data_IF_371846146543
#
_entry.id   IF_371846146543
#
_cell.length_a   1.000
_cell.length_b   1.000
_cell.length_c   1.000
_cell.angle_alpha   90.00
_cell.angle_beta   90.00
_cell.angle_gamma   90.00
#
_symmetry.space_group_name_H-M   'P 1'
#
loop_
_entity.id
_entity.type
_entity.pdbx_description
1 polymer ?
#
# COMPACT_ATOMS: atom_id res chain seq x y z
N UNK A 1 69.27 -60.27 58.98
CA UNK A 1 67.82 -60.71 58.18
C UNK A 1 67.37 -59.13 58.45
N UNK A 2 67.56 -58.49 58.76
CA UNK A 2 67.11 -56.72 58.92
C UNK A 2 66.95 -56.14 57.69
N UNK A 3 67.91 -56.50 56.61
CA UNK A 3 68.21 -55.43 55.65
C UNK A 3 67.23 -56.14 54.42
N UNK A 4 66.29 -56.78 54.45
CA UNK A 4 65.48 -56.90 53.51
C UNK A 4 63.96 -56.41 53.77
N UNK A 5 63.61 -56.95 54.65
CA UNK A 5 62.55 -55.86 55.44
C UNK A 5 62.34 -54.14 55.10
N UNK A 6 63.67 -53.72 55.16
CA UNK A 6 64.02 -52.21 55.71
C UNK A 6 63.52 -51.68 53.68
N UNK A 7 64.70 -52.55 52.75
CA UNK A 7 64.50 -52.66 51.57
C UNK A 7 63.05 -52.73 50.50
N UNK A 8 62.25 -53.57 51.36
CA UNK A 8 60.79 -53.97 50.61
C UNK A 8 59.75 -52.56 51.43
N UNK A 9 59.85 -52.34 52.97
CA UNK A 9 59.42 -51.25 53.06
C UNK A 9 59.51 -49.55 52.49
N UNK A 10 60.81 -49.80 52.27
CA UNK A 10 61.45 -47.87 51.08
C UNK A 10 60.75 -48.78 49.47
N UNK A 11 60.96 -49.78 48.96
CA UNK A 11 60.19 -50.06 47.47
C UNK A 11 58.85 -49.88 47.53
N UNK A 12 58.00 -50.13 49.18
CA UNK A 12 56.44 -50.24 48.73
C UNK A 12 56.17 -48.62 49.00
N UNK A 13 57.23 -47.78 49.93
CA UNK A 13 56.57 -46.62 49.81
C UNK A 13 56.99 -45.46 48.47
N UNK A 14 58.19 -45.81 47.81
CA UNK A 14 58.57 -45.32 46.51
C UNK A 14 56.90 -45.88 45.88
N UNK A 15 56.79 -47.26 45.76
CA UNK A 15 55.67 -47.55 44.41
C UNK A 15 54.38 -46.14 45.08
N UNK A 16 53.84 -46.49 46.32
CA UNK A 16 53.05 -46.09 46.53
C UNK A 16 52.49 -44.31 45.97
N UNK A 17 54.37 -43.47 46.70
CA UNK A 17 54.52 -42.35 46.36
C UNK A 17 54.21 -41.88 44.39
N UNK A 18 54.55 -43.09 43.78
CA UNK A 18 54.21 -42.77 42.46
C UNK A 18 53.12 -43.04 41.69
N UNK A 19 52.44 -44.26 42.59
CA UNK A 19 50.94 -44.58 42.01
C UNK A 19 49.75 -43.30 42.35
N UNK A 20 50.48 -42.97 43.45
CA UNK A 20 49.91 -41.45 44.07
C UNK A 20 50.30 -40.13 42.69
N UNK A 21 51.12 -39.75 42.27
CA UNK A 21 51.59 -39.16 41.11
C UNK A 21 50.76 -39.18 39.95
N UNK A 22 50.64 -40.99 39.54
CA UNK A 22 50.56 -41.17 38.35
C UNK A 22 48.58 -41.19 38.34
N UNK A 23 48.06 -41.58 39.43
CA UNK A 23 46.35 -40.90 39.50
C UNK A 23 46.42 -39.73 39.52
N UNK A 24 47.02 -38.80 40.57
CA UNK A 24 46.18 -37.28 40.56
C UNK A 24 46.70 -36.53 39.42
N UNK A 25 47.71 -36.64 38.57
CA UNK A 25 47.82 -35.61 37.54
C UNK A 25 46.91 -35.68 36.54
N UNK A 26 46.24 -36.81 35.71
CA UNK A 26 45.57 -37.36 34.24
C UNK A 26 44.00 -37.08 35.15
N UNK A 27 43.41 -37.06 36.21
CA UNK A 27 42.06 -37.14 36.75
C UNK A 27 42.24 -35.22 36.91
N UNK A 28 43.11 -34.37 37.43
CA UNK A 28 43.13 -33.08 37.30
C UNK A 28 43.22 -32.47 35.64
N UNK A 29 43.85 -33.44 34.99
CA UNK A 29 43.85 -32.55 33.51
C UNK A 29 42.49 -32.60 32.71
N UNK A 30 41.38 -34.08 33.67
CA UNK A 30 40.44 -34.18 32.63
C UNK A 30 39.43 -34.00 33.04
N UNK A 31 39.36 -33.34 34.74
CA UNK A 31 38.60 -32.44 35.16
C UNK A 31 38.48 -31.06 34.75
N UNK A 32 39.54 -29.87 34.53
CA UNK A 32 40.06 -28.98 33.87
C UNK A 32 39.57 -28.77 32.69
N UNK A 33 39.68 -30.15 31.51
CA UNK A 33 39.14 -29.84 31.15
C UNK A 33 37.46 -30.50 30.42
N UNK A 34 37.17 -30.46 31.06
CA UNK A 34 35.73 -30.59 31.18
C UNK A 34 35.01 -29.39 32.01
N UNK A 35 35.06 -29.02 33.03
CA UNK A 35 34.97 -28.21 33.63
C UNK A 35 35.15 -26.49 32.33
N UNK A 36 36.66 -26.82 32.02
CA UNK A 36 36.75 -25.85 31.28
C UNK A 36 35.42 -25.73 29.70
N UNK A 37 35.55 -26.47 29.13
CA UNK A 37 34.98 -27.04 27.86
C UNK A 37 33.05 -26.46 28.17
N UNK A 38 32.75 -27.00 29.61
CA UNK A 38 31.40 -26.54 29.96
C UNK A 38 31.15 -25.05 30.42
N UNK A 39 32.17 -24.57 30.60
CA UNK A 39 32.09 -23.23 31.25
C UNK A 39 32.13 -22.34 29.53
N UNK A 40 33.28 -22.62 28.42
CA UNK A 40 33.06 -22.41 26.87
C UNK A 40 31.49 -22.31 26.79
N UNK A 41 31.00 -23.18 26.32
CA UNK A 41 29.80 -23.99 25.90
C UNK A 41 28.90 -23.04 26.48
N UNK A 42 28.40 -22.52 28.02
CA UNK A 42 28.16 -21.62 28.81
C UNK A 42 28.09 -20.36 27.98
N UNK A 43 29.36 -19.79 27.96
CA UNK A 43 29.42 -18.68 27.33
C UNK A 43 28.99 -18.22 25.59
N UNK A 44 29.50 -19.31 25.12
CA UNK A 44 28.68 -19.34 23.56
C UNK A 44 27.16 -19.63 23.98
N UNK A 45 26.64 -20.11 24.40
CA UNK A 45 25.06 -20.19 24.61
C UNK A 45 24.54 -18.80 25.03
N UNK A 46 24.78 -18.48 26.17
CA UNK A 46 24.62 -17.00 25.83
C UNK A 46 25.10 -15.72 25.25
N UNK A 47 25.79 -15.77 24.57
CA UNK A 47 26.49 -15.17 23.48
C UNK A 47 25.41 -14.93 22.43
N UNK A 48 25.19 -16.17 22.08
CA UNK A 48 24.55 -16.51 21.14
C UNK A 48 22.42 -15.98 20.96
N UNK A 49 22.30 -16.15 22.33
CA UNK A 49 20.93 -15.69 22.94
C UNK A 49 20.60 -14.09 22.95
N UNK A 50 21.75 -13.59 23.25
CA UNK A 50 21.78 -11.93 23.42
C UNK A 50 21.29 -11.80 21.91
N UNK A 51 22.70 -12.02 20.74
CA UNK A 51 22.70 -12.04 19.40
C UNK A 51 21.23 -11.80 19.19
N UNK A 52 20.57 -12.71 19.22
CA UNK A 52 18.97 -13.32 18.69
C UNK A 52 18.21 -12.34 19.55
N UNK A 53 18.16 -12.47 20.88
CA UNK A 53 17.21 -11.64 21.20
C UNK A 53 17.60 -9.81 20.89
N UNK A 54 18.90 -9.45 20.05
CA UNK A 54 18.94 -7.88 19.55
C UNK A 54 18.38 -7.90 17.96
N UNK A 55 18.26 -9.16 17.33
CA UNK A 55 17.90 -9.07 15.94
C UNK A 55 16.22 -9.44 15.88
N UNK A 56 15.58 -10.27 17.20
CA UNK A 56 14.37 -10.23 17.17
C UNK A 56 13.86 -8.93 17.30
N UNK A 57 14.67 -7.89 18.29
CA UNK A 57 14.00 -6.26 18.52
C UNK A 57 14.22 -5.87 17.28
N UNK A 58 15.13 -5.68 16.56
CA UNK A 58 14.86 -5.12 15.42
C UNK A 58 14.24 -5.71 14.32
N UNK A 59 13.90 -6.62 14.05
CA UNK A 59 12.70 -7.24 13.17
C UNK A 59 11.47 -6.55 13.24
N UNK A 60 11.38 -6.58 14.56
CA UNK A 60 9.63 -5.42 15.10
C UNK A 60 10.22 -4.33 14.77
N UNK A 61 11.90 -3.33 15.22
CA UNK A 61 11.76 -2.02 14.78
C UNK A 61 11.46 -1.78 13.22
N UNK A 62 12.03 -2.89 12.36
CA UNK A 62 11.37 -2.32 10.95
C UNK A 62 10.04 -3.00 10.29
N UNK A 63 9.21 -3.49 11.33
CA UNK A 63 8.27 -3.71 10.91
C UNK A 63 7.33 -2.86 11.39
N UNK A 64 7.37 -2.10 12.41
CA UNK A 64 6.60 -1.08 13.08
C UNK A 64 6.98 -0.06 11.95
N UNK A 65 8.35 0.45 11.60
CA UNK A 65 8.39 1.33 10.52
C UNK A 65 7.93 1.10 9.04
N UNK A 66 8.12 -0.09 8.74
CA UNK A 66 7.10 -0.14 7.58
C UNK A 66 5.74 0.30 7.62
N UNK A 67 5.06 -0.61 8.82
CA UNK A 67 4.10 -0.11 8.90
C UNK A 67 3.38 1.76 9.30
N UNK A 68 4.69 2.41 9.77
CA UNK A 68 4.42 3.75 10.02
C UNK A 68 4.62 4.76 8.37
N UNK A 69 5.42 4.25 7.73
CA UNK A 69 5.58 4.41 6.44
C UNK A 69 4.40 4.14 5.61
N UNK A 70 3.93 3.07 5.49
CA UNK A 70 2.42 3.42 4.85
C UNK A 70 1.20 3.92 5.46
N UNK A 71 0.94 3.81 6.54
CA UNK A 71 0.17 4.84 6.71
C UNK A 71 1.09 6.33 6.63
N UNK A 72 1.89 6.81 6.75
CA UNK A 72 2.36 8.30 6.17
C UNK A 72 2.13 8.47 4.77
N UNK A 73 2.33 7.32 3.74
CA UNK A 73 2.51 7.14 2.24
C UNK A 73 0.53 7.45 1.79
N UNK A 74 -0.44 6.41 2.74
CA UNK A 74 -1.87 6.72 2.87
C UNK A 74 -2.34 8.04 3.21
N UNK A 75 -1.81 8.77 3.81
CA UNK A 75 -1.84 10.17 4.45
C UNK A 75 -1.85 10.99 3.38
N UNK A 76 -0.31 10.97 2.80
CA UNK A 76 0.26 12.05 1.88
C UNK A 76 -0.74 11.85 1.02
N UNK A 77 -1.05 10.47 0.22
CA UNK A 77 -2.19 10.24 -1.02
C UNK A 77 -3.07 11.07 -0.58
N UNK A 78 -3.45 10.72 0.23
CA UNK A 78 -4.97 11.77 0.77
C UNK A 78 -4.81 13.35 0.25
N UNK A 79 -4.02 13.56 1.10
CA UNK A 79 -3.79 14.83 0.96
C UNK A 79 -3.58 15.11 -0.38
N UNK A 80 -2.62 15.02 -1.00
CA UNK A 80 -2.26 15.22 -2.34
C UNK A 80 -3.51 15.05 -3.30
N UNK A 81 -4.05 13.95 -3.44
CA UNK A 81 -5.20 13.66 -3.97
C UNK A 81 -6.60 15.17 -3.62
N UNK A 82 -6.83 15.74 -2.16
CA UNK A 82 -7.16 16.66 -1.59
C UNK A 82 -6.83 17.65 -2.53
N UNK A 83 -5.58 18.08 -2.43
CA UNK A 83 -4.85 19.38 -2.65
C UNK A 83 -5.06 19.32 -4.31
N UNK A 84 -4.85 18.41 -5.16
CA UNK A 84 -4.99 18.30 -6.90
C UNK A 84 -6.66 18.55 -6.96
N UNK A 85 -7.73 18.20 -6.21
CA UNK A 85 -9.28 18.14 -6.23
C UNK A 85 -9.52 19.64 -6.35
N UNK A 86 -8.96 20.41 -5.18
CA UNK A 86 -9.21 21.47 -4.90
C UNK A 86 -8.84 22.33 -5.95
N UNK A 87 -7.34 22.18 -6.44
CA UNK A 87 -6.75 23.23 -7.11
C UNK A 87 -7.47 23.13 -8.52
N UNK A 88 -8.10 21.98 -9.08
CA UNK A 88 -8.73 22.03 -10.02
C UNK A 88 -10.32 22.51 -9.99
N UNK A 89 -11.02 22.96 -8.12
CA UNK A 89 -11.73 23.52 -8.50
C UNK A 89 -11.82 25.30 -8.47
N UNK A 90 -10.65 25.36 -8.18
CA UNK A 90 -10.23 27.42 -8.26
C UNK A 90 -9.89 27.19 -9.85
N UNK A 91 -9.30 26.16 -10.33
CA UNK A 91 -9.51 26.77 -12.05
C UNK A 91 -10.53 26.96 -12.45
N UNK A 92 -11.54 25.94 -12.58
CA UNK A 92 -12.99 26.45 -12.67
C UNK A 92 -13.71 27.38 -12.34
N UNK A 93 -13.30 27.50 -10.78
CA UNK A 93 -14.05 29.03 -10.71
C UNK A 93 -13.49 30.11 -10.91
N UNK A 94 -12.34 30.56 -10.90
CA UNK A 94 -11.21 31.85 -11.68
C UNK A 94 -11.75 31.67 -12.70
N UNK A 95 -11.94 30.51 -14.06
CA UNK A 95 -12.76 30.76 -15.39
C UNK A 95 -13.95 31.09 -15.26
N UNK A 96 -15.06 30.76 -14.57
CA UNK A 96 -16.59 31.29 -14.56
C UNK A 96 -16.41 32.66 -13.91
N UNK A 97 -15.29 33.37 -13.15
CA UNK A 97 -15.22 34.38 -12.75
C UNK A 97 -14.90 35.16 -14.02
N UNK A 98 -13.73 35.03 -14.76
CA UNK A 98 -13.32 35.56 -15.64
C UNK A 98 -14.37 35.29 -17.47
N UNK A 99 -15.14 34.83 -17.13
CA UNK A 99 -16.23 35.00 -18.15
C UNK A 99 -17.05 35.58 -17.69
N UNK A 100 -17.61 35.69 -16.50
CA UNK A 100 -18.70 36.40 -16.25
C UNK A 100 -18.57 37.47 -15.30
N UNK A 101 -17.29 37.88 -15.15
CA UNK A 101 -17.50 39.18 -14.22
C UNK A 101 -18.09 40.66 -15.19
N UNK A 102 -17.80 40.73 -16.54
CA UNK A 102 -18.84 41.74 -17.11
C UNK A 102 -20.57 41.96 -16.56
N UNK A 103 -20.91 40.57 -16.29
CA UNK A 103 -22.71 40.73 -15.96
C UNK A 103 -22.65 41.52 -14.49
N UNK A 104 -21.56 41.44 -13.98
CA UNK A 104 -21.70 41.58 -12.26
C UNK A 104 -21.05 43.23 -11.90
N UNK A 105 -20.15 43.96 -12.53
CA UNK A 105 -18.93 44.87 -12.33
C UNK A 105 -19.64 45.54 -13.58
N UNK A 106 -20.03 46.97 -12.96
CA UNK A 106 -20.34 47.77 -13.98
C UNK A 106 -19.05 48.88 -14.35
N UNK A 107 -18.58 48.60 -13.19
CA UNK A 107 -16.97 49.69 -13.89
C UNK A 107 -15.96 48.86 -14.70
N UNK A 108 -15.79 49.53 -16.14
CA UNK A 108 -15.22 48.61 -16.71
C UNK A 108 -13.64 48.03 -16.42
N UNK A 109 -13.16 49.23 -15.74
CA UNK A 109 -11.76 49.29 -15.20
C UNK A 109 -11.42 48.07 -14.23
N UNK A 110 -12.52 48.31 -13.09
CA UNK A 110 -12.54 47.38 -12.61
C UNK A 110 -12.80 45.48 -12.56
N UNK A 111 -13.75 45.50 -13.92
CA UNK A 111 -13.93 44.16 -14.67
C UNK A 111 -12.42 43.82 -15.41
N UNK A 112 -11.40 44.77 -15.91
CA UNK A 112 -10.63 44.56 -16.43
C UNK A 112 -9.70 44.05 -15.43
N UNK A 113 -9.04 44.70 -14.34
CA UNK A 113 -8.88 44.61 -13.19
C UNK A 113 -8.97 43.01 -12.28
N UNK A 114 -9.91 42.45 -12.18
CA UNK A 114 -10.28 41.21 -11.56
C UNK A 114 -10.26 40.54 -12.50
N UNK A 115 -10.24 40.42 -13.83
CA UNK A 115 -9.90 39.26 -14.86
C UNK A 115 -8.73 39.12 -15.08
N UNK A 116 -8.26 40.09 -15.15
CA UNK A 116 -6.40 40.29 -15.36
C UNK A 116 -6.01 39.42 -13.81
N UNK A 117 -6.09 39.32 -12.62
CA UNK A 117 -6.18 39.38 -11.16
C UNK A 117 -6.46 37.39 -11.32
N UNK A 118 -8.50 37.08 -11.68
CA UNK A 118 -8.29 35.78 -12.21
C UNK A 118 -7.49 35.37 -12.79
N UNK A 119 -7.07 35.82 -14.06
CA UNK A 119 -6.39 35.01 -14.97
C UNK A 119 -4.92 34.89 -14.56
N UNK A 120 -4.25 35.24 -13.58
CA UNK A 120 -2.81 35.42 -13.00
C UNK A 120 -3.17 34.27 -11.95
N UNK A 121 -3.83 34.09 -11.04
CA UNK A 121 -4.32 33.21 -10.47
C UNK A 121 -4.60 31.61 -11.14
N UNK A 122 -5.19 31.37 -11.45
CA UNK A 122 -5.45 30.38 -12.75
C UNK A 122 -4.31 29.58 -13.40
N UNK A 123 -3.62 30.65 -13.53
CA UNK A 123 -1.89 30.05 -13.93
C UNK A 123 -1.52 29.85 -12.94
N UNK A 124 -1.43 30.11 -12.02
CA UNK A 124 -0.31 29.98 -10.98
C UNK A 124 -0.81 28.54 -10.10
N UNK A 125 -1.96 28.24 -10.24
CA UNK A 125 -2.79 27.29 -9.88
C UNK A 125 -2.37 25.99 -10.86
N UNK A 126 -2.69 25.96 -12.03
CA UNK A 126 -2.28 25.43 -13.30
C UNK A 126 -1.13 24.75 -13.07
N UNK A 127 0.19 26.06 -12.78
CA UNK A 127 1.72 25.25 -12.75
C UNK A 127 1.33 24.75 -11.47
N UNK A 128 1.22 24.90 -10.63
CA UNK A 128 1.22 23.75 -9.80
C UNK A 128 0.40 22.51 -9.79
N UNK A 129 -0.35 22.48 -10.48
CA UNK A 129 -1.07 20.91 -10.39
C UNK A 129 -0.50 20.27 -11.48
N UNK A 130 -0.26 21.03 -12.57
CA UNK A 130 0.83 20.61 -13.59
C UNK A 130 2.13 19.58 -12.64
N UNK A 131 2.65 20.57 -11.96
CA UNK A 131 4.08 19.84 -10.82
C UNK A 131 3.36 18.38 -9.86
N UNK A 132 1.84 18.89 -9.66
CA UNK A 132 1.93 17.49 -9.07
C UNK A 132 1.53 16.38 -9.92
N UNK A 133 1.09 16.40 -10.73
CA UNK A 133 0.67 15.17 -12.38
C UNK A 133 2.25 14.86 -12.61
N UNK A 134 2.79 15.48 -12.95
CA UNK A 134 4.73 15.03 -13.16
C UNK A 134 4.97 14.59 -11.93
N UNK A 135 4.80 14.22 -10.78
CA UNK A 135 4.86 13.91 -9.51
C UNK A 135 4.36 12.50 -9.53
N UNK A 136 3.24 12.55 -9.58
CA UNK A 136 2.18 11.92 -8.61
C UNK A 136 0.98 11.34 -10.16
N UNK A 137 1.25 11.27 -10.65
CA UNK A 137 0.58 10.58 -12.34
C UNK A 137 -0.50 10.11 -11.60
N UNK A 138 -0.64 8.65 -10.74
CA UNK A 138 -0.97 7.75 -10.50
C UNK A 138 -2.89 8.54 -9.74
N UNK A 139 -2.37 9.38 -9.20
CA UNK A 139 -3.38 10.70 -8.14
C UNK A 139 -4.33 11.19 -9.72
N UNK A 140 -3.53 11.55 -10.50
CA UNK A 140 -4.29 12.50 -11.75
C UNK A 140 -4.89 10.93 -12.62
N UNK A 141 -4.37 10.35 -12.65
CA UNK A 141 -5.11 9.02 -12.81
C UNK A 141 -6.68 8.59 -12.20
N UNK A 142 -6.33 8.40 -11.20
CA UNK A 142 -7.40 8.35 -10.46
C UNK A 142 -8.93 9.01 -10.53
N UNK A 143 -8.24 10.74 -10.25
CA UNK A 143 -9.37 11.73 -10.19
C UNK A 143 -10.10 11.51 -11.48
N UNK A 144 -9.08 11.37 -12.51
CA UNK A 144 -9.78 11.55 -14.19
C UNK A 144 -10.90 10.84 -14.12
N UNK A 145 -10.28 9.22 -13.90
CA UNK A 145 -11.34 8.35 -13.76
C UNK A 145 -12.63 8.01 -13.00
N UNK A 146 -12.38 8.85 -11.75
CA UNK A 146 -13.57 9.10 -10.92
C UNK A 146 -14.06 10.44 -11.37
N UNK A 147 -14.16 11.06 -11.86
CA UNK A 147 -14.78 12.47 -12.68
C UNK A 147 -15.13 11.53 -13.86
N UNK A 148 -14.57 11.07 -14.67
CA UNK A 148 -15.48 10.19 -15.77
C UNK A 148 -16.39 9.71 -15.38
N UNK A 149 -16.25 8.73 -14.43
CA UNK A 149 -17.46 7.57 -13.71
C UNK A 149 -18.63 8.35 -13.33
N UNK A 150 -18.32 9.31 -12.32
CA UNK A 150 -19.17 10.37 -11.71
C UNK A 150 -20.50 10.72 -13.30
N UNK A 151 -19.57 11.54 -14.01
CA UNK A 151 -20.18 12.38 -15.31
C UNK A 151 -21.09 10.95 -15.90
N UNK A 152 -20.27 9.69 -15.94
CA UNK A 152 -21.13 8.74 -16.98
C UNK A 152 -22.67 8.23 -16.05
N UNK A 153 -22.55 8.34 -14.99
CA UNK A 153 -23.45 7.55 -13.98
C UNK A 153 -24.81 8.81 -13.56
N UNK A 154 -23.88 10.45 -13.71
CA UNK A 154 -25.33 11.13 -13.87
C UNK A 154 -25.84 11.73 -15.09
N UNK A 155 -25.26 11.24 -16.41
CA UNK A 155 -26.01 11.51 -17.40
C UNK A 155 -27.05 9.95 -17.42
N UNK A 156 -26.71 8.88 -17.28
CA UNK A 156 -27.30 7.65 -16.87
C UNK A 156 -28.36 8.07 -16.00
N UNK A 157 -28.00 8.79 -14.92
CA UNK A 157 -29.27 9.06 -14.18
C UNK A 157 -30.72 9.80 -14.40
N UNK A 158 -30.04 11.18 -15.48
CA UNK A 158 -30.90 12.04 -16.12
C UNK A 158 -32.13 11.00 -17.27
N UNK A 159 -31.11 10.45 -17.78
CA UNK A 159 -31.38 9.55 -19.12
C UNK A 159 -32.51 8.88 -18.57
N UNK A 160 -32.70 7.93 -17.26
CA UNK A 160 -33.00 7.23 -16.44
C UNK A 160 -34.27 7.78 -15.86
N UNK A 161 -34.75 9.06 -15.81
CA UNK A 161 -35.26 9.85 -15.65
C UNK A 161 -36.09 10.31 -16.71
N UNK A 162 -35.86 10.37 -17.41
CA UNK A 162 -36.46 10.97 -19.21
C UNK A 162 -37.19 9.38 -19.48
N UNK A 163 -36.38 8.64 -19.79
CA UNK A 163 -37.36 7.02 -19.71
C UNK A 163 -38.55 7.13 -19.21
N UNK A 164 -38.39 7.26 -17.50
CA UNK A 164 -39.65 7.18 -17.00
C UNK A 164 -40.91 8.27 -16.96
N UNK A 165 -40.25 9.51 -17.35
CA UNK A 165 -41.18 10.27 -18.15
C UNK A 165 -42.03 10.11 -19.22
N UNK A 166 -41.54 9.57 -20.12
CA UNK A 166 -41.91 9.14 -21.10
C UNK A 166 -43.12 7.85 -21.04
N UNK A 167 -43.17 7.09 -19.70
CA UNK A 167 -43.83 6.36 -19.67
C UNK A 167 -43.15 4.78 -20.02
N UNK A 168 -42.25 4.77 -20.13
CA UNK A 168 -41.60 3.62 -20.81
C UNK A 168 -41.34 2.48 -19.56
N UNK A 169 -41.69 2.76 -18.21
CA UNK A 169 -40.95 2.31 -16.85
C UNK A 169 -42.08 2.35 -15.81
N UNK A 170 -42.34 1.24 -15.38
CA UNK A 170 -43.24 1.60 -13.95
C UNK A 170 -42.44 2.00 -13.03
N UNK A 171 -42.83 2.76 -11.85
CA UNK A 171 -42.57 3.03 -11.00
C UNK A 171 -41.43 2.36 -9.91
N UNK A 172 -41.85 1.34 -9.74
CA UNK A 172 -41.25 -0.10 -9.24
C UNK A 172 -39.63 0.28 -9.55
N UNK A 173 -39.64 -0.45 -11.24
CA UNK A 173 -38.57 -0.83 -12.14
C UNK A 173 -37.77 0.62 -12.16
N UNK A 174 -38.29 1.77 -12.47
CA UNK A 174 -37.44 2.78 -11.99
C UNK A 174 -37.01 2.94 -10.76
N UNK A 175 -37.56 2.67 -9.68
CA UNK A 175 -36.46 2.30 -8.28
C UNK A 175 -35.87 1.69 -8.15
N UNK A 176 -35.64 0.95 -8.28
CA UNK A 176 -34.91 -0.49 -9.08
C UNK A 176 -33.52 -0.04 -9.03
N UNK A 177 -33.77 0.33 -10.22
CA UNK A 177 -32.44 0.88 -11.40
C UNK A 177 -31.84 1.91 -10.79
N UNK A 178 -32.82 2.80 -10.08
CA UNK A 178 -32.01 4.27 -9.47
C UNK A 178 -31.42 4.05 -8.30
N UNK A 179 -32.01 2.56 -7.27
CA UNK A 179 -31.37 2.44 -6.33
C UNK A 179 -30.04 1.68 -6.81
N UNK A 180 -29.98 0.59 -7.85
CA UNK A 180 -28.46 0.06 -8.44
C UNK A 180 -27.76 1.06 -9.02
N UNK A 181 -27.97 2.08 -9.36
CA UNK A 181 -27.19 3.35 -9.88
C UNK A 181 -26.66 4.15 -8.71
N UNK A 182 -27.32 4.56 -7.54
CA UNK A 182 -26.71 4.44 -6.39
C UNK A 182 -25.35 4.13 -5.78
N UNK A 183 -26.14 2.60 -6.01
CA UNK A 183 -24.62 1.80 -5.11
C UNK A 183 -23.60 1.83 -6.31
N UNK A 184 -23.53 1.79 -7.53
CA UNK A 184 -22.65 2.27 -8.45
C UNK A 184 -21.83 3.71 -8.04
N UNK A 185 -22.89 4.45 -7.87
CA UNK A 185 -21.79 6.16 -7.34
C UNK A 185 -21.51 5.80 -6.10
N UNK A 186 -22.08 5.08 -4.95
CA UNK A 186 -21.13 4.83 -3.66
C UNK A 186 -19.68 4.54 -3.81
N UNK A 187 -19.90 3.27 -4.78
CA UNK A 187 -18.61 2.33 -5.49
C UNK A 187 -17.42 3.23 -5.85
N UNK A 188 -17.75 4.29 -6.70
CA UNK A 188 -16.63 5.10 -7.57
C UNK A 188 -16.52 5.83 -6.20
N UNK A 189 -17.00 6.61 -5.33
CA UNK A 189 -16.99 7.29 -4.06
C UNK A 189 -15.73 6.65 -3.72
N UNK A 190 -15.93 5.26 -3.09
CA UNK A 190 -14.96 4.65 -2.17
C UNK A 190 -13.70 3.80 -2.91
N UNK A 191 -13.93 4.44 -4.12
CA UNK A 191 -12.54 4.56 -5.08
C UNK A 191 -11.18 4.50 -4.40
N UNK A 192 -9.87 3.82 -4.63
CA UNK A 192 -8.95 4.26 -4.14
C UNK A 192 -8.26 5.62 -4.85
N UNK A 193 -7.78 6.46 -3.54
CA UNK A 193 -7.26 7.80 -4.39
C UNK A 193 -5.50 7.85 -5.22
N UNK A 194 -5.19 6.80 -5.38
CA UNK A 194 -4.26 6.72 -6.30
C UNK A 194 -4.48 5.25 -7.61
N UNK A 195 -4.73 5.07 -8.60
CA UNK A 195 -4.03 4.16 -9.25
C UNK A 195 -2.94 4.13 -9.72
N UNK A 196 -2.20 2.99 -10.23
CA UNK A 196 -0.72 2.75 -10.90
C UNK A 196 -0.94 3.48 -12.27
N UNK A 197 -0.20 4.23 -12.37
CA UNK A 197 -0.47 5.03 -14.09
C UNK A 197 0.35 4.05 -15.14
N UNK A 198 0.45 2.65 -15.04
CA UNK A 198 0.90 2.09 -15.79
C UNK A 198 -0.62 1.17 -16.04
N UNK A 199 -2.24 1.41 -16.64
CA UNK A 199 -2.87 0.79 -17.32
C UNK A 199 -2.81 0.02 -18.19
N UNK A 200 -2.14 -1.28 -17.68
CA UNK A 200 -2.11 -2.87 -18.61
C UNK A 200 -3.68 -3.15 -18.70
N UNK A 201 -4.50 -2.80 -19.52
CA UNK A 201 -5.49 -3.62 -19.64
C UNK A 201 -5.86 -4.46 -19.56
N UNK A 202 -6.05 -5.23 -18.41
CA UNK A 202 -6.26 -6.76 -18.24
C UNK A 202 -7.88 -6.78 -19.84
N UNK A 203 -7.25 -7.84 -20.85
CA UNK A 203 -8.08 -8.09 -21.33
C UNK A 203 -8.66 -9.49 -20.37
N UNK A 204 -9.63 -8.77 -20.47
CA UNK A 204 -10.44 -10.05 -19.77
C UNK A 204 -11.11 -10.72 -21.71
N UNK A 205 -10.61 -12.09 -21.09
CA UNK A 205 -10.92 -12.87 -21.78
C UNK A 205 -12.34 -12.61 -22.64
N UNK A 206 -12.43 -12.61 -24.12
CA UNK A 206 -14.42 -12.52 -24.34
C UNK A 206 -14.90 -13.63 -23.78
N UNK A 207 -16.08 -12.86 -22.48
CA UNK A 207 -17.09 -13.78 -22.43
C UNK A 207 -17.92 -14.17 -23.62
N UNK A 208 -18.14 -15.06 -23.72
CA UNK A 208 -18.30 -16.40 -25.15
C UNK A 208 -19.29 -14.98 -25.27
N UNK A 209 -19.64 -15.34 -26.45
CA UNK A 209 -20.61 -14.78 -27.24
C UNK A 209 -21.74 -15.64 -27.33
N UNK A 210 -22.50 -15.34 -26.41
CA UNK A 210 -23.90 -16.11 -26.53
C UNK A 210 -24.47 -16.02 -27.95
N UNK A 211 -24.53 -17.05 -28.41
CA UNK A 211 -25.02 -17.31 -29.85
C UNK A 211 -25.80 -16.70 -30.50
N UNK A 212 -25.79 -15.32 -31.16
CA UNK A 212 -26.72 -15.07 -32.65
C UNK A 212 -26.43 -15.61 -33.35
N UNK A 213 -26.93 -17.01 -33.54
CA UNK A 213 -27.23 -17.68 -34.76
C UNK A 213 -28.88 -18.80 -34.25
N UNK A 214 -29.63 -18.16 -34.49
CA UNK A 214 -30.93 -18.53 -34.90
C UNK A 214 -31.99 -17.50 -35.53
N UNK A 215 -32.21 -17.60 -37.10
CA UNK A 215 -33.43 -17.77 -37.97
C UNK A 215 -33.44 -16.16 -38.22
N UNK A 216 -32.86 -15.89 -39.16
CA UNK A 216 -33.25 -15.66 -40.71
C UNK A 216 -33.89 -16.82 -41.43
N UNK A 217 -35.51 -16.77 -41.42
CA UNK A 217 -35.68 -16.65 -42.61
C UNK A 217 -36.20 -16.09 -43.74
N UNK A 218 -36.10 -16.87 -44.76
CA UNK A 218 -36.19 -16.29 -45.95
C UNK A 218 -37.85 -15.55 -47.05
N UNK A 219 -38.31 -14.70 -46.54
CA UNK A 219 -38.94 -14.13 -47.43
C UNK A 219 -39.24 -13.87 -48.16
N UNK A 220 -39.92 -15.20 -49.42
CA UNK A 220 -39.98 -15.72 -51.05
C UNK A 220 -40.81 -14.14 -51.47
N UNK A 221 -40.00 -13.95 -52.51
CA UNK A 221 -40.71 -12.72 -53.52
C UNK A 221 -41.59 -14.13 -54.10
N UNK A 222 -42.95 -13.65 -54.80
CA UNK A 222 -43.91 -14.63 -55.66
C UNK A 222 -44.94 -13.44 -55.86
N UNK A 223 -44.76 -13.25 -57.51
CA UNK A 223 -45.87 -12.37 -58.25
C UNK A 223 -47.33 -11.72 -58.13
#
# INVERSE_FOLDING_TARGET
MDETESFQSQLERNLNERIIELFEHPYYELVITSSTLTFLACLLGTGLNVRLAHAMRFERILLVQNWLLNLLHKYLDKTIYAAYETGLAIITGEEEVQQNVWKYVRSPQLALDTRSRATNNRLLVLRKLVEIQSRFPGIAVAFKSRQAGQTILNDVSVHLSDIQRDGFFSEEQHRDLHQMLKDQMMGIICAPNSLPASYKPHRRAPRHSVDRDRQRAPVHCGT
#
